data_IF_858027216833
#
_entry.id   IF_858027216833
#
_cell.length_a   1.000
_cell.length_b   1.000
_cell.length_c   1.000
_cell.angle_alpha   90.00
_cell.angle_beta   90.00
_cell.angle_gamma   90.00
#
_symmetry.space_group_name_H-M   'P 1'
#
loop_
_entity.id
_entity.type
_entity.pdbx_description
1 polymer ?
#
# COMPACT_ATOMS: atom_id res chain seq x y z
N UNK A 1 16.99 -29.67 -14.91
CA UNK A 1 15.75 -29.30 -13.94
C UNK A 1 15.96 -27.21 -14.36
N UNK A 2 15.16 -27.48 -15.89
CA UNK A 2 15.43 -26.00 -16.66
C UNK A 2 14.11 -25.73 -17.38
N UNK A 3 12.51 -26.68 -17.47
CA UNK A 3 11.69 -26.76 -17.89
C UNK A 3 10.82 -25.75 -17.28
N UNK A 4 10.49 -25.83 -16.25
CA UNK A 4 9.17 -25.14 -15.17
C UNK A 4 9.30 -23.80 -14.85
N UNK A 5 10.69 -22.88 -15.16
CA UNK A 5 10.69 -21.83 -14.61
C UNK A 5 10.18 -21.14 -16.05
N UNK A 6 10.36 -21.19 -17.18
CA UNK A 6 10.00 -20.76 -18.16
C UNK A 6 9.02 -20.50 -18.84
N UNK A 7 7.67 -21.27 -18.24
CA UNK A 7 6.38 -21.01 -18.08
C UNK A 7 5.89 -20.26 -17.29
N UNK A 8 6.26 -19.85 -16.07
CA UNK A 8 5.65 -19.45 -14.76
C UNK A 8 5.74 -17.93 -15.09
N UNK A 9 6.96 -17.60 -15.93
CA UNK A 9 7.18 -16.15 -16.10
C UNK A 9 6.26 -15.22 -17.38
N UNK A 10 5.34 -16.06 -18.39
CA UNK A 10 4.41 -15.60 -18.87
C UNK A 10 3.22 -15.57 -17.94
N UNK A 11 2.56 -15.87 -17.53
CA UNK A 11 1.55 -15.52 -16.26
C UNK A 11 1.39 -14.47 -15.73
N UNK A 12 1.90 -13.96 -15.54
CA UNK A 12 2.12 -12.26 -14.52
C UNK A 12 3.11 -11.18 -14.99
N UNK A 13 2.76 -10.49 -14.35
CA UNK A 13 2.54 -8.93 -14.90
C UNK A 13 3.75 -8.39 -13.18
N UNK A 14 3.97 -7.44 -12.99
CA UNK A 14 4.75 -6.94 -11.86
C UNK A 14 3.50 -5.19 -12.75
N UNK A 15 3.25 -4.87 -10.90
CA UNK A 15 1.80 -3.95 -11.15
C UNK A 15 2.56 -2.71 -10.29
N UNK A 16 2.43 -1.27 -10.73
CA UNK A 16 1.92 -0.47 -9.65
C UNK A 16 0.82 0.84 -9.86
N UNK A 17 0.45 1.06 -8.91
CA UNK A 17 -0.92 2.01 -8.89
C UNK A 17 -0.39 3.13 -8.20
N UNK A 18 -1.13 4.26 -8.82
CA UNK A 18 -0.70 5.89 -8.03
C UNK A 18 -1.38 6.90 -8.52
N UNK A 19 -1.71 8.08 -8.30
CA UNK A 19 -2.34 9.26 -8.22
C UNK A 19 -1.67 9.89 -9.11
N UNK A 20 -1.95 10.39 -10.50
CA UNK A 20 -1.80 11.39 -10.66
C UNK A 20 -3.04 12.71 -10.21
N UNK A 21 -2.40 14.01 -10.08
CA UNK A 21 -3.45 15.05 -9.56
C UNK A 21 -2.41 16.25 -9.95
N UNK A 22 -2.98 17.10 -10.46
CA UNK A 22 -2.31 18.33 -10.70
C UNK A 22 -1.95 19.37 -9.78
N UNK A 23 -3.09 19.08 -8.58
CA UNK A 23 -2.72 19.81 -7.58
C UNK A 23 -1.53 19.32 -6.33
N UNK A 24 -0.84 18.22 -6.91
CA UNK A 24 -0.55 17.84 -5.64
C UNK A 24 1.14 18.62 -5.27
N UNK A 25 1.40 19.03 -6.44
CA UNK A 25 2.44 20.38 -6.33
C UNK A 25 2.46 21.04 -5.44
N UNK A 26 1.22 21.72 -5.32
CA UNK A 26 0.40 23.13 -4.65
C UNK A 26 0.82 22.61 -3.25
N UNK A 27 0.17 21.60 -2.78
CA UNK A 27 0.07 21.09 -1.49
C UNK A 27 1.36 20.80 -0.97
N UNK A 28 2.34 19.78 -1.51
CA UNK A 28 3.85 19.31 -1.06
C UNK A 28 4.32 20.23 -0.94
N UNK A 29 4.22 21.47 -1.70
CA UNK A 29 5.08 22.32 -1.11
C UNK A 29 4.77 23.77 -0.05
N UNK A 30 4.16 23.60 0.43
CA UNK A 30 3.54 24.76 1.58
C UNK A 30 3.72 23.76 2.79
N UNK A 31 4.11 22.29 2.85
CA UNK A 31 4.59 21.72 4.36
C UNK A 31 5.62 21.28 4.37
N UNK A 32 6.62 21.68 3.35
CA UNK A 32 8.15 20.71 3.94
C UNK A 32 9.16 21.29 4.66
N UNK A 33 9.45 20.99 5.34
CA UNK A 33 10.71 21.07 5.86
C UNK A 33 12.11 21.04 4.74
N UNK A 34 13.25 21.26 4.70
CA UNK A 34 13.97 21.38 3.50
C UNK A 34 14.60 20.19 2.91
N UNK A 35 14.61 18.88 3.78
CA UNK A 35 14.72 17.64 3.41
C UNK A 35 14.37 16.82 2.60
N UNK A 36 12.72 17.32 2.39
CA UNK A 36 12.07 17.08 1.47
C UNK A 36 11.64 17.61 -0.06
N UNK A 37 12.50 18.40 -0.67
CA UNK A 37 12.54 19.37 -1.49
C UNK A 37 12.12 18.49 -3.23
N UNK A 38 12.74 17.05 -2.93
CA UNK A 38 13.17 16.73 -4.29
C UNK A 38 11.10 16.02 -5.05
N UNK A 39 10.50 15.75 -4.06
CA UNK A 39 10.01 14.95 -4.12
C UNK A 39 8.13 15.78 -4.97
N UNK A 40 8.11 16.71 -4.02
CA UNK A 40 6.98 17.38 -3.77
C UNK A 40 6.53 18.15 -4.90
N UNK A 41 7.60 17.93 -6.23
CA UNK A 41 6.72 18.80 -7.75
C UNK A 41 5.88 18.52 -8.29
N UNK A 42 6.43 17.11 -8.32
CA UNK A 42 5.85 16.00 -9.41
C UNK A 42 3.94 15.66 -9.24
N UNK A 43 3.26 15.63 -10.27
CA UNK A 43 1.95 15.71 -10.09
C UNK A 43 1.40 14.05 -9.90
N UNK A 44 2.92 12.96 -9.88
CA UNK A 44 2.87 11.57 -9.93
C UNK A 44 3.15 12.02 -8.09
N UNK A 45 1.89 11.14 -7.35
CA UNK A 45 2.17 10.96 -5.92
C UNK A 45 3.56 9.84 -5.48
N UNK A 46 4.83 10.29 -4.62
CA UNK A 46 5.76 9.35 -4.85
C UNK A 46 6.41 8.09 -5.64
N UNK A 47 6.21 8.88 -6.91
CA UNK A 47 6.48 8.37 -8.28
C UNK A 47 8.16 7.70 -8.10
N UNK A 48 9.04 8.30 -7.35
CA UNK A 48 10.53 7.41 -7.09
C UNK A 48 10.37 6.45 -6.48
N UNK A 49 9.41 6.53 -5.11
CA UNK A 49 8.98 5.15 -5.06
C UNK A 49 8.51 3.63 -5.82
N UNK A 50 7.58 4.49 -6.47
CA UNK A 50 6.83 3.72 -7.39
C UNK A 50 7.92 2.87 -7.92
N UNK A 51 8.88 4.02 -9.07
CA UNK A 51 9.96 3.51 -9.64
C UNK A 51 10.54 2.31 -9.38
N UNK A 52 10.91 2.74 -7.85
CA UNK A 52 12.27 1.50 -7.10
C UNK A 52 11.40 0.62 -6.52
N UNK A 53 9.79 0.57 -6.47
CA UNK A 53 9.44 -0.79 -6.03
C UNK A 53 9.17 -1.62 -7.62
N UNK A 54 8.75 -0.86 -8.80
CA UNK A 54 9.11 -2.19 -9.62
C UNK A 54 10.26 -2.11 -10.31
N UNK A 55 11.15 -1.63 -10.23
CA UNK A 55 12.82 -1.83 -10.40
C UNK A 55 13.50 -2.99 -9.27
N UNK A 56 12.78 -3.41 -8.03
CA UNK A 56 13.18 -4.05 -7.03
C UNK A 56 11.74 -5.36 -7.33
N UNK A 57 11.12 -5.46 -8.06
CA UNK A 57 10.30 -6.68 -8.42
C UNK A 57 11.07 -7.35 -9.50
N UNK A 58 11.36 -6.33 -10.41
CA UNK A 58 12.16 -7.19 -11.80
C UNK A 58 13.22 -7.30 -11.41
N UNK A 59 14.23 -6.83 -10.57
CA UNK A 59 15.37 -7.69 -10.22
C UNK A 59 15.09 -8.70 -9.52
N UNK A 60 14.40 -9.42 -8.67
CA UNK A 60 13.84 -10.07 -7.98
C UNK A 60 13.29 -11.20 -9.32
N UNK A 61 12.72 -11.16 -10.20
CA UNK A 61 12.38 -12.16 -11.24
C UNK A 61 12.75 -12.48 -12.13
N UNK A 62 14.40 -11.50 -11.82
CA UNK A 62 15.29 -11.63 -12.90
C UNK A 62 14.66 -11.16 -14.65
N UNK A 63 13.90 -10.19 -14.32
CA UNK A 63 13.82 -9.77 -15.58
C UNK A 63 14.14 -8.13 -16.46
N UNK A 64 15.41 -8.58 -17.07
CA UNK A 64 16.82 -8.28 -17.41
C UNK A 64 16.12 -6.78 -18.28
N UNK A 65 15.27 -6.79 -19.00
CA UNK A 65 14.88 -5.78 -20.45
C UNK A 65 13.71 -4.86 -18.94
N UNK A 66 12.76 -5.26 -18.28
CA UNK A 66 12.09 -4.32 -17.01
C UNK A 66 13.32 -3.37 -16.41
N UNK A 67 14.30 -3.92 -16.06
CA UNK A 67 15.26 -3.54 -15.15
C UNK A 67 16.02 -2.23 -16.06
N UNK A 68 16.41 -2.98 -17.52
CA UNK A 68 16.49 -1.81 -18.32
C UNK A 68 15.84 -0.37 -18.68
N UNK A 69 14.61 -0.85 -19.05
CA UNK A 69 13.20 0.03 -18.84
C UNK A 69 13.16 1.25 -17.67
N UNK A 70 13.17 0.44 -16.54
CA UNK A 70 12.80 1.09 -15.15
C UNK A 70 14.02 1.88 -14.80
N UNK A 71 15.38 1.76 -15.33
CA UNK A 71 16.33 2.24 -14.65
C UNK A 71 16.31 3.86 -15.68
N UNK A 72 15.61 4.37 -16.05
CA UNK A 72 15.47 5.29 -17.40
C UNK A 72 15.21 6.64 -15.81
N UNK A 73 15.70 7.53 -16.24
CA UNK A 73 15.69 8.73 -15.27
C UNK A 73 13.83 8.88 -14.89
N UNK A 74 13.67 9.58 -14.19
CA UNK A 74 11.98 10.04 -13.98
C UNK A 74 11.42 10.65 -14.97
N UNK A 75 12.02 11.97 -15.50
CA UNK A 75 11.74 12.72 -16.26
C UNK A 75 11.05 11.75 -17.32
N UNK A 76 11.73 10.58 -18.09
CA UNK A 76 11.64 10.20 -18.93
C UNK A 76 10.33 9.79 -18.60
N UNK A 77 10.60 8.65 -17.76
CA UNK A 77 8.91 7.85 -17.11
C UNK A 77 8.14 8.83 -16.88
N UNK A 78 8.07 10.14 -16.64
CA UNK A 78 7.02 11.48 -16.46
C UNK A 78 6.49 11.22 -17.98
N UNK A 79 7.28 11.63 -19.18
CA UNK A 79 6.89 12.07 -20.35
C UNK A 79 6.53 10.61 -21.31
N UNK A 80 6.60 9.49 -20.56
CA UNK A 80 5.88 8.13 -21.26
C UNK A 80 4.53 7.72 -20.58
N UNK A 81 4.20 8.12 -18.92
CA UNK A 81 3.19 8.18 -18.39
C UNK A 81 2.24 9.53 -18.74
N UNK A 82 2.73 10.80 -19.31
CA UNK A 82 1.68 11.34 -20.02
C UNK A 82 1.05 11.43 -21.15
N UNK A 83 1.92 10.45 -22.05
CA UNK A 83 0.88 10.05 -23.34
C UNK A 83 -0.39 9.23 -23.14
N UNK A 84 -0.26 8.71 -21.70
CA UNK A 84 -1.60 7.72 -21.38
C UNK A 84 -2.87 8.52 -20.76
N UNK A 85 -2.53 9.81 -20.34
CA UNK A 85 -3.29 10.51 -19.95
C UNK A 85 -4.40 11.36 -20.70
N UNK A 86 -5.51 11.27 -20.67
CA UNK A 86 -6.57 11.92 -22.09
C UNK A 86 -6.62 12.99 -21.06
N UNK A 87 -6.53 13.36 -20.08
CA UNK A 87 -6.48 15.03 -19.65
C UNK A 87 -5.60 15.31 -18.48
N UNK A 88 -4.40 16.07 -18.49
CA UNK A 88 -3.63 16.49 -17.53
C UNK A 88 -4.55 17.49 -16.50
N UNK A 89 -5.34 18.16 -16.55
CA UNK A 89 -6.36 18.95 -16.03
C UNK A 89 -6.97 18.19 -14.85
N UNK A 90 -7.27 16.96 -14.80
CA UNK A 90 -8.03 16.13 -13.91
C UNK A 90 -6.81 15.24 -13.24
N UNK A 91 -7.78 14.62 -11.53
CA UNK A 91 -6.64 13.57 -11.27
C UNK A 91 -7.12 12.48 -11.66
N UNK A 92 -6.04 11.77 -11.79
CA UNK A 92 -6.38 10.30 -12.56
C UNK A 92 -5.69 8.64 -11.50
N UNK A 93 -6.42 7.59 -11.70
CA UNK A 93 -5.79 6.46 -10.95
C UNK A 93 -4.88 5.83 -11.87
N UNK A 94 -3.68 6.13 -12.02
CA UNK A 94 -2.88 5.40 -13.03
C UNK A 94 -2.50 3.48 -12.63
N UNK A 95 -2.86 2.53 -13.52
CA UNK A 95 -1.87 1.70 -12.95
C UNK A 95 -1.40 0.89 -14.02
N UNK A 96 -0.22 1.29 -13.74
CA UNK A 96 1.21 0.82 -14.44
C UNK A 96 1.74 -0.41 -14.23
N UNK A 97 1.65 -1.61 -15.63
CA UNK A 97 2.08 -2.56 -15.84
C UNK A 97 2.92 -3.07 -16.25
N UNK A 98 3.78 -3.70 -16.14
CA UNK A 98 5.27 -4.35 -16.63
C UNK A 98 5.37 -5.85 -17.17
N UNK A 99 5.42 -6.66 -18.11
CA UNK A 99 5.43 -7.76 -18.55
C UNK A 99 6.89 -8.09 -18.46
N UNK A 100 7.64 -9.18 -18.71
CA UNK A 100 8.97 -9.59 -18.44
C UNK A 100 9.66 -8.81 -19.60
N UNK A 101 9.48 -8.81 -20.33
CA UNK A 101 10.00 -8.16 -21.79
C UNK A 101 10.43 -6.64 -21.70
N UNK A 102 9.68 -6.24 -20.32
CA UNK A 102 9.81 -4.61 -20.26
C UNK A 102 8.95 -3.90 -20.98
N UNK A 103 7.67 -4.49 -21.57
CA UNK A 103 7.16 -3.91 -21.82
C UNK A 103 5.94 -3.23 -21.30
N UNK A 104 5.67 -1.73 -21.00
CA UNK A 104 5.18 -0.84 -20.25
C UNK A 104 3.39 -0.49 -20.48
N UNK A 105 2.57 -0.58 -20.12
CA UNK A 105 1.64 -0.59 -20.35
C UNK A 105 0.57 0.19 -19.07
N UNK A 106 0.35 1.29 -19.18
CA UNK A 106 -0.47 2.32 -18.03
C UNK A 106 -2.36 2.62 -18.49
N UNK A 107 -3.01 1.93 -17.79
CA UNK A 107 -4.38 2.35 -17.31
C UNK A 107 -4.68 3.63 -16.27
N UNK A 108 -4.76 4.20 -17.19
CA UNK A 108 -5.57 6.35 -16.74
C UNK A 108 -7.03 5.15 -16.78
N UNK A 109 -7.73 5.63 -15.26
CA UNK A 109 -9.01 5.75 -14.67
C UNK A 109 -9.30 7.13 -13.40
N UNK A 110 -10.40 7.32 -14.18
CA UNK A 110 -11.00 8.91 -13.49
C UNK A 110 -11.22 8.00 -11.86
N UNK A 111 -10.61 8.98 -11.07
CA UNK A 111 -10.51 8.79 -9.48
C UNK A 111 -12.03 9.29 -9.14
N UNK A 112 -12.42 9.08 -7.95
CA UNK A 112 -13.46 9.54 -6.82
C UNK A 112 -12.42 10.94 -6.28
N UNK A 113 -13.43 12.35 -6.29
CA UNK A 113 -12.68 12.68 -4.96
C UNK A 113 -12.34 12.67 -4.03
N UNK A 114 -10.87 13.04 -3.71
CA UNK A 114 -10.36 12.80 -2.82
C UNK A 114 -9.93 14.08 -1.73
N UNK A 115 -9.59 14.32 -0.68
CA UNK A 115 -9.49 15.52 -0.09
C UNK A 115 -7.85 15.77 -0.27
N UNK A 116 -6.79 16.23 -0.78
CA UNK A 116 -5.28 16.22 -0.74
C UNK A 116 -4.72 16.04 0.13
N UNK A 117 -5.40 16.55 1.63
CA UNK A 117 -4.38 15.77 2.59
C UNK A 117 -4.35 14.87 2.86
N UNK A 118 -5.06 13.63 2.63
CA UNK A 118 -4.71 12.23 2.29
C UNK A 118 -3.41 11.74 1.92
N UNK A 119 -2.57 12.79 0.85
CA UNK A 119 -1.75 12.47 0.59
C UNK A 119 -0.58 13.30 1.35
N UNK A 120 -0.93 13.86 2.62
CA UNK A 120 0.38 13.72 3.54
C UNK A 120 0.27 12.59 4.82
N UNK A 121 0.69 12.05 5.25
CA UNK A 121 0.84 10.71 6.22
C UNK A 121 0.45 11.45 7.46
N UNK A 122 -0.79 10.49 8.24
CA UNK A 122 -1.75 10.67 8.83
C UNK A 122 -2.04 11.75 9.66
N UNK A 123 -2.47 12.97 8.67
CA UNK A 123 -2.94 13.90 8.33
C UNK A 123 -4.28 14.08 8.38
N UNK A 124 -5.11 13.55 7.43
CA UNK A 124 -6.42 12.84 7.01
C UNK A 124 -7.30 13.37 8.28
N UNK A 125 -8.55 14.11 7.98
CA UNK A 125 -9.66 14.23 8.56
C UNK A 125 -10.19 13.47 9.59
N UNK A 126 -10.26 13.53 11.06
CA UNK A 126 -11.03 12.44 11.87
C UNK A 126 -12.62 11.70 11.41
N UNK A 127 -13.02 12.85 10.85
CA UNK A 127 -14.35 12.84 10.33
C UNK A 127 -15.32 12.01 8.94
N UNK A 128 -14.12 11.76 8.06
CA UNK A 128 -14.70 11.82 7.06
C UNK A 128 -14.14 10.02 6.30
N UNK A 129 -14.80 9.14 5.77
CA UNK A 129 -14.63 8.50 5.19
C UNK A 129 -13.43 7.50 5.97
N UNK A 130 -14.23 7.26 7.39
CA UNK A 130 -12.98 6.27 8.20
C UNK A 130 -13.05 4.57 7.55
N UNK A 131 -12.73 3.78 7.01
CA UNK A 131 -12.67 2.89 6.72
C UNK A 131 -12.83 1.27 7.34
N UNK A 132 -13.75 0.59 7.51
CA UNK A 132 -13.98 -0.60 8.36
C UNK A 132 -12.74 -1.89 8.07
N UNK A 133 -11.90 -2.03 9.41
CA UNK A 133 -10.73 -2.65 8.44
C UNK A 133 -11.26 -4.64 9.19
N UNK A 134 -11.59 -5.46 8.31
CA UNK A 134 -11.45 -7.13 8.70
C UNK A 134 -10.08 -7.54 9.06
N UNK A 135 -10.12 -8.58 9.70
CA UNK A 135 -9.11 -9.52 9.98
C UNK A 135 -9.69 -10.95 8.84
N UNK A 136 -8.90 -11.03 8.25
CA UNK A 136 -8.67 -12.90 6.93
C UNK A 136 -9.19 -13.66 8.01
N UNK A 137 -10.30 -14.39 7.45
CA UNK A 137 -10.35 -15.83 8.46
C UNK A 137 -9.07 -17.07 7.77
N UNK A 138 -8.57 -16.85 6.85
CA UNK A 138 -7.80 -17.84 6.51
C UNK A 138 -6.25 -16.77 6.35
N UNK A 139 -5.23 -17.92 6.87
CA UNK A 139 -3.93 -16.88 6.49
C UNK A 139 -3.19 -17.45 5.00
N UNK A 140 -2.33 -16.46 4.35
CA UNK A 140 -1.81 -16.52 3.19
C UNK A 140 -0.45 -16.55 3.59
N UNK A 141 0.34 -17.80 2.82
CA UNK A 141 1.66 -18.15 3.09
C UNK A 141 2.38 -17.79 2.04
N UNK A 142 3.32 -16.60 2.96
CA UNK A 142 4.43 -15.63 2.53
C UNK A 142 5.32 -15.82 1.01
N UNK A 143 5.42 -14.77 0.47
CA UNK A 143 5.99 -15.64 -1.38
C UNK A 143 6.35 -14.30 -1.62
N UNK A 144 7.27 -14.42 -3.18
CA UNK A 144 7.70 -13.58 -4.27
C UNK A 144 6.48 -12.36 -4.32
N UNK A 145 5.03 -13.12 -4.29
CA UNK A 145 3.73 -12.66 -4.78
C UNK A 145 3.04 -11.87 -3.84
N UNK A 146 3.33 -11.91 -2.96
CA UNK A 146 3.35 -11.11 -1.39
C UNK A 146 3.90 -9.69 -1.25
N UNK A 147 5.10 -10.18 -1.58
CA UNK A 147 6.53 -8.81 -1.33
C UNK A 147 5.90 -7.83 -2.03
N UNK A 148 6.18 -8.59 -3.53
CA UNK A 148 6.26 -7.89 -5.07
C UNK A 148 4.78 -7.53 -5.70
N UNK A 149 4.41 -6.58 -5.76
CA UNK A 149 3.03 -6.56 -6.21
C UNK A 149 2.72 -6.71 -7.95
N UNK A 150 2.12 -7.78 -7.90
CA UNK A 150 1.76 -8.50 -9.22
C UNK A 150 0.38 -8.27 -9.74
N UNK A 151 -0.01 -9.08 -10.91
CA UNK A 151 -1.03 -9.47 -11.36
C UNK A 151 -1.56 -10.71 -10.76
N UNK A 152 -0.92 -11.28 -9.99
CA UNK A 152 -1.61 -13.02 -9.91
C UNK A 152 -1.65 -12.30 -8.34
N UNK A 153 -2.92 -12.11 -7.92
CA UNK A 153 -3.88 -11.70 -6.56
C UNK A 153 -4.69 -12.30 -6.02
N UNK A 154 -5.31 -13.86 -6.42
CA UNK A 154 -6.11 -14.87 -5.81
C UNK A 154 -5.90 -14.82 -4.48
N UNK A 155 -5.10 -14.56 -3.33
CA UNK A 155 -5.14 -14.49 -2.55
C UNK A 155 -5.76 -13.72 -1.86
N UNK A 156 -5.36 -12.32 -2.37
CA UNK A 156 -5.66 -11.14 -1.89
C UNK A 156 -7.53 -10.85 -2.19
N UNK A 157 -7.83 -11.36 -3.21
CA UNK A 157 -9.24 -11.29 -4.26
C UNK A 157 -10.05 -12.34 -3.02
N UNK A 158 -9.60 -13.65 -2.76
CA UNK A 158 -10.35 -14.55 -1.64
C UNK A 158 -10.63 -14.16 -0.40
N UNK A 159 -9.49 -13.39 -0.14
CA UNK A 159 -9.22 -12.35 1.17
C UNK A 159 -10.80 -11.65 1.51
N UNK A 160 -10.82 -10.62 0.51
CA UNK A 160 -11.58 -9.74 0.35
C UNK A 160 -13.07 -10.15 0.19
N UNK A 161 -13.29 -11.57 -0.50
CA UNK A 161 -14.48 -12.04 -0.84
C UNK A 161 -15.14 -12.88 0.24
N UNK A 162 -13.94 -13.11 1.45
CA UNK A 162 -14.56 -13.86 3.05
C UNK A 162 -14.80 -12.43 3.24
N UNK A 163 -13.95 -11.67 3.68
CA UNK A 163 -14.69 -10.08 4.43
C UNK A 163 -15.60 -9.81 3.95
N UNK A 164 -16.50 -10.02 2.56
CA UNK A 164 -17.76 -9.46 2.11
C UNK A 164 -17.33 -8.31 1.52
N UNK A 165 -16.30 -8.06 1.17
CA UNK A 165 -16.34 -6.98 0.10
C UNK A 165 -15.92 -7.30 -1.20
N UNK A 166 -16.89 -6.30 -2.26
CA UNK A 166 -17.08 -6.80 -3.25
C UNK A 166 -16.65 -6.16 -4.14
N UNK A 167 -15.88 -4.52 -3.93
CA UNK A 167 -15.63 -3.35 -4.58
C UNK A 167 -14.57 -2.66 -4.26
N UNK A 168 -13.42 -1.79 -5.18
CA UNK A 168 -12.38 -1.57 -4.12
C UNK A 168 -12.57 0.05 -3.99
N UNK A 169 -14.30 0.39 -4.32
CA UNK A 169 -14.50 1.72 -3.66
C UNK A 169 -15.35 2.01 -2.14
N UNK A 170 -15.39 0.95 -2.05
CA UNK A 170 -16.02 0.53 -0.77
C UNK A 170 -14.92 0.80 0.28
N UNK A 171 -15.45 1.64 1.78
CA UNK A 171 -14.63 1.95 2.38
C UNK A 171 -14.43 0.65 3.80
N UNK A 172 -13.52 -0.03 3.09
CA UNK A 172 -13.75 -1.25 3.78
C UNK A 172 -11.94 -2.03 3.43
N UNK A 173 -11.46 -2.69 3.99
CA UNK A 173 -10.42 -3.35 4.33
C UNK A 173 -10.26 -4.76 4.40
N UNK A 174 -9.84 -5.61 3.90
CA UNK A 174 -9.20 -7.02 5.19
C UNK A 174 -7.82 -7.20 5.07
N UNK A 175 -7.39 -7.46 6.50
CA UNK A 175 -6.17 -7.75 6.57
C UNK A 175 -5.84 -8.93 6.56
N UNK A 176 -4.98 -9.17 5.94
CA UNK A 176 -4.27 -10.68 5.22
C UNK A 176 -3.52 -11.11 6.69
N UNK A 177 -3.15 -12.03 7.33
CA UNK A 177 -2.49 -12.66 8.02
C UNK A 177 -1.81 -13.73 7.73
N UNK A 178 -0.26 -13.90 7.63
CA UNK A 178 0.93 -15.46 7.73
C UNK A 178 0.35 -16.35 8.58
N UNK A 179 0.42 -17.82 8.24
CA UNK A 179 0.40 -19.08 9.33
C UNK A 179 0.49 -18.82 10.61
N UNK A 180 1.73 -17.52 11.16
CA UNK A 180 2.09 -17.15 12.45
C UNK A 180 0.79 -16.53 12.98
N UNK A 181 -0.27 -16.10 12.43
CA UNK A 181 -1.18 -15.29 12.49
C UNK A 181 -0.51 -13.90 13.08
N UNK A 182 0.61 -13.31 12.30
CA UNK A 182 0.69 -12.00 12.25
C UNK A 182 0.12 -11.06 11.06
N UNK A 183 -0.19 -10.14 11.10
CA UNK A 183 -0.79 -9.22 10.12
C UNK A 183 0.33 -8.87 9.19
N UNK A 184 0.19 -8.76 7.75
CA UNK A 184 1.19 -8.88 7.02
C UNK A 184 0.82 -7.64 6.35
N UNK A 185 -0.39 -7.42 5.66
CA UNK A 185 -0.83 -5.74 5.08
C UNK A 185 -2.25 -6.52 5.15
N UNK A 186 -3.02 -5.01 4.37
CA UNK A 186 -4.11 -4.77 4.07
C UNK A 186 -4.20 -5.63 2.57
N UNK A 187 -5.78 -5.68 1.94
CA UNK A 187 -5.87 -6.55 0.72
C UNK A 187 -5.03 -5.49 -0.35
N UNK A 188 -4.98 -4.36 -0.34
CA UNK A 188 -4.81 -3.27 -1.41
C UNK A 188 -3.94 -1.86 -0.10
N UNK A 189 -4.03 -2.01 0.60
CA UNK A 189 -3.48 -0.90 2.06
C UNK A 189 -2.15 -1.46 2.78
N UNK A 190 -0.95 -0.56 3.37
CA UNK A 190 -0.48 -0.93 4.36
C UNK A 190 -0.94 -0.39 5.28
N UNK A 191 -1.07 -1.05 6.42
CA UNK A 191 -1.39 -1.08 7.87
C UNK A 191 -0.95 0.06 8.57
N UNK A 192 -1.39 0.73 9.53
CA UNK A 192 -0.37 1.10 10.90
C UNK A 192 -1.24 1.27 12.00
N UNK A 193 -0.43 0.55 13.07
CA UNK A 193 -1.47 1.09 14.10
C UNK A 193 -0.83 1.57 15.26
N UNK A 194 -1.47 2.10 16.40
CA UNK A 194 -0.27 2.47 17.83
C UNK A 194 0.73 1.37 18.10
N UNK A 195 1.70 1.83 18.81
CA UNK A 195 2.80 0.73 19.08
C UNK A 195 2.28 0.33 20.29
N UNK A 196 2.78 -1.47 20.72
CA UNK A 196 2.33 -2.29 21.71
C UNK A 196 3.22 -2.43 22.42
N UNK A 197 2.93 -2.05 23.66
CA UNK A 197 3.84 -2.53 25.06
C UNK A 197 3.99 -4.07 25.42
N UNK A 198 4.92 -4.20 25.59
CA UNK A 198 5.02 -6.03 26.36
C UNK A 198 4.29 -6.38 27.33
N UNK A 199 2.68 -5.80 27.52
CA UNK A 199 1.73 -5.87 28.10
C UNK A 199 0.70 -5.71 27.10
N UNK A 200 0.48 -6.00 25.95
CA UNK A 200 -0.64 -5.52 25.07
C UNK A 200 -1.55 -4.20 25.07
N UNK A 201 -0.99 -3.28 25.76
CA UNK A 201 -1.86 -1.82 26.19
C UNK A 201 -1.00 -1.20 24.88
N UNK A 202 -2.46 -0.82 24.58
CA UNK A 202 -2.06 1.08 23.72
C UNK A 202 -1.32 2.06 24.96
N UNK A 203 -0.42 2.34 23.81
CA UNK A 203 0.74 3.83 25.10
C UNK A 203 -0.39 5.18 24.48
N UNK A 204 -1.45 5.39 25.34
CA UNK A 204 -2.14 6.53 25.15
C UNK A 204 -1.49 7.81 25.57
N UNK A 205 -0.94 7.32 26.74
CA UNK A 205 0.59 8.37 26.96
C UNK A 205 1.71 8.39 27.03
N UNK A 206 2.09 8.04 25.00
CA UNK A 206 3.70 8.37 24.48
C UNK A 206 3.69 9.82 24.79
N UNK A 207 4.24 10.59 24.71
CA UNK A 207 4.72 12.53 24.88
C UNK A 207 4.27 13.02 23.87
N UNK A 208 3.25 13.93 23.84
CA UNK A 208 2.91 14.08 22.76
C UNK A 208 3.78 15.38 22.02
N UNK A 209 5.21 15.88 23.00
CA UNK A 209 6.45 15.88 22.39
C UNK A 209 7.30 15.33 21.45
N UNK A 210 7.03 13.81 21.19
CA UNK A 210 7.89 12.84 20.97
C UNK A 210 6.50 12.19 19.65
N UNK A 211 5.89 13.15 18.63
CA UNK A 211 5.22 12.67 17.92
C UNK A 211 4.90 11.25 17.62
N UNK A 212 3.96 10.82 18.42
CA UNK A 212 3.38 8.93 18.31
C UNK A 212 4.15 8.85 16.87
N UNK A 213 5.13 7.75 16.94
CA UNK A 213 5.37 7.07 16.30
C UNK A 213 4.73 5.90 15.83
N UNK A 214 3.64 5.61 14.21
CA UNK A 214 3.25 4.49 14.17
C UNK A 214 4.12 3.18 14.21
N UNK A 215 3.20 1.95 13.78
CA UNK A 215 3.77 0.51 14.09
C UNK A 215 2.74 -0.31 12.63
N UNK A 216 4.18 -0.63 11.81
CA UNK A 216 3.82 -1.30 10.85
C UNK A 216 4.21 -2.29 10.77
N UNK A 217 3.64 -3.69 10.06
CA UNK A 217 4.21 -4.73 10.04
C UNK A 217 6.03 -4.91 9.07
N UNK A 218 6.98 -5.47 9.71
CA UNK A 218 7.96 -6.08 9.40
C UNK A 218 7.49 -7.19 7.65
N UNK A 219 8.57 -6.54 6.96
CA UNK A 219 8.54 -7.40 5.56
C UNK A 219 8.86 -8.78 6.03
N UNK A 220 9.56 -9.30 7.06
CA UNK A 220 9.34 -10.74 7.26
C UNK A 220 8.63 -11.24 7.88
N UNK A 221 7.33 -10.60 8.26
CA UNK A 221 6.12 -11.35 8.46
C UNK A 221 5.32 -11.35 6.67
N UNK A 222 5.90 -10.89 5.89
CA UNK A 222 5.60 -11.47 4.16
C UNK A 222 4.63 -10.27 3.24
N UNK A 223 4.66 -9.20 3.66
CA UNK A 223 3.78 -8.26 3.29
C UNK A 223 4.43 -7.90 1.92
N UNK A 224 3.75 -6.72 1.48
CA UNK A 224 3.96 -6.12 0.13
C UNK A 224 5.18 -5.15 0.86
N UNK A 225 6.20 -4.52 -0.44
CA UNK A 225 7.06 -3.27 -0.08
C UNK A 225 6.43 -2.23 -0.69
N UNK A 226 5.18 -1.90 0.06
CA UNK A 226 4.28 -0.80 -0.09
C UNK A 226 4.87 0.57 -0.34
N UNK A 227 4.48 1.51 -1.31
CA UNK A 227 5.17 2.78 -1.89
C UNK A 227 4.99 3.64 -0.58
N UNK A 228 4.19 4.10 0.28
CA UNK A 228 3.59 4.92 0.64
C UNK A 228 4.27 4.55 2.54
N UNK A 229 4.38 2.47 2.56
CA UNK A 229 5.57 2.37 3.83
C UNK A 229 6.81 2.66 3.60
N UNK A 230 7.41 2.80 2.67
CA UNK A 230 8.49 2.75 2.65
C UNK A 230 8.65 4.48 2.31
N UNK A 231 8.08 5.58 2.11
CA UNK A 231 8.13 6.58 2.06
C UNK A 231 7.82 6.88 3.97
N UNK A 232 7.14 6.26 4.39
CA UNK A 232 6.80 6.66 6.07
C UNK A 232 7.93 5.79 6.62
N UNK A 233 8.43 5.05 6.32
CA UNK A 233 9.40 4.15 6.99
C UNK A 233 11.04 5.36 6.83
N UNK A 234 11.02 5.43 5.74
CA UNK A 234 12.56 7.05 5.30
C UNK A 234 12.40 8.25 5.83
N UNK A 235 11.14 8.27 6.23
CA UNK A 235 10.84 9.90 7.07
C UNK A 235 10.66 9.70 8.53
N UNK A 236 10.75 8.61 9.13
CA UNK A 236 11.20 8.53 10.37
C UNK A 236 9.35 7.96 10.95
N UNK A 237 8.36 8.56 10.50
CA UNK A 237 7.12 8.41 10.98
C UNK A 237 6.44 7.46 11.46
N UNK A 238 7.14 5.82 10.87
CA UNK A 238 6.75 4.97 11.62
C UNK A 238 7.98 4.13 11.93
N UNK A 239 7.87 2.83 12.77
CA UNK A 239 9.02 2.19 12.53
C UNK A 239 8.38 0.42 12.42
N UNK A 240 9.08 -0.47 12.28
CA UNK A 240 8.49 -1.64 12.26
C UNK A 240 8.36 -2.41 13.27
N UNK A 241 7.21 -3.12 13.41
CA UNK A 241 6.96 -3.73 14.58
C UNK A 241 6.08 -5.13 14.15
N UNK A 242 6.10 -6.54 14.59
CA UNK A 242 5.27 -7.50 14.44
C UNK A 242 3.84 -7.11 15.21
N UNK A 243 2.42 -7.25 14.46
CA UNK A 243 1.28 -7.06 15.47
C UNK A 243 0.71 -8.62 14.48
N UNK A 244 0.00 -9.11 15.75
CA UNK A 244 -0.48 -10.10 15.81
C UNK A 244 -1.68 -10.10 15.22
N UNK A 245 -2.76 -11.02 14.60
CA UNK A 245 -4.10 -10.44 14.60
C UNK A 245 -4.79 -11.00 16.21
N UNK A 246 -4.46 -11.08 17.20
CA UNK A 246 -5.12 -11.45 18.71
C UNK A 246 -4.42 -10.50 19.43
N UNK A 247 -3.73 -9.68 18.61
CA UNK A 247 -3.66 -8.46 19.54
C UNK A 247 -4.11 -7.01 19.41
N UNK A 248 -4.90 -7.18 18.14
CA UNK A 248 -5.98 -6.36 17.86
C UNK A 248 -6.97 -6.21 18.60
N UNK A 249 -7.30 -4.90 18.40
CA UNK A 249 -8.57 -4.58 19.67
C UNK A 249 -10.24 -4.22 18.94
N UNK A 250 -11.49 -4.89 18.57
CA UNK A 250 -12.08 -4.66 18.32
C UNK A 250 -12.50 -3.06 18.70
N UNK A 251 -12.97 -1.78 17.29
CA UNK A 251 -13.19 -0.41 17.25
C UNK A 251 -11.67 0.22 17.09
N UNK A 252 -10.69 -0.63 17.41
CA UNK A 252 -9.08 0.42 17.71
C UNK A 252 -9.27 1.27 16.50
N UNK A 253 -8.39 2.20 16.44
CA UNK A 253 -8.48 3.43 15.05
C UNK A 253 -6.56 2.74 14.52
N UNK A 254 -6.85 2.78 13.21
CA UNK A 254 -5.55 2.59 12.58
C UNK A 254 -5.48 3.64 11.48
N UNK A 255 -4.46 3.19 10.72
CA UNK A 255 -3.96 4.05 9.60
C UNK A 255 -3.78 2.68 8.59
N UNK A 256 -4.71 3.18 6.99
CA UNK A 256 -3.67 2.37 6.10
C UNK A 256 -3.51 3.56 4.89
N UNK A 257 -2.67 2.61 4.13
CA UNK A 257 -2.06 3.90 2.73
C UNK A 257 -1.98 2.86 1.77
N UNK A 258 -2.02 3.79 0.48
CA UNK A 258 -1.50 3.27 -0.72
C UNK A 258 -1.55 4.43 -1.88
N UNK A 259 -0.79 4.06 -2.82
CA UNK A 259 -0.01 5.26 -4.10
C UNK A 259 -1.38 5.77 -4.11
N UNK A 260 -2.64 4.94 -4.13
CA UNK A 260 -3.82 5.59 -4.88
C UNK A 260 -4.70 7.12 -4.08
N UNK A 261 -4.69 6.36 -3.18
CA UNK A 261 -5.44 6.98 -2.09
C UNK A 261 -5.09 7.84 -0.76
N UNK A 262 -3.42 8.02 -0.92
CA UNK A 262 -2.58 8.35 0.27
C UNK A 262 -3.06 7.46 1.49
N UNK A 263 -3.06 8.56 2.82
CA UNK A 263 -3.18 7.81 3.93
C UNK A 263 -4.70 8.22 4.23
N UNK A 264 -5.05 6.81 4.80
CA UNK A 264 -6.91 6.90 5.36
C UNK A 264 -7.24 6.45 6.67
N UNK A 265 -8.02 7.04 7.51
CA UNK A 265 -8.11 6.61 8.33
C UNK A 265 -8.94 5.04 8.42
N UNK A 266 -8.84 3.96 9.75
CA UNK A 266 -9.53 3.22 9.67
C UNK A 266 -9.86 2.34 11.07
N UNK A 267 -10.59 1.40 11.46
CA UNK A 267 -11.21 0.93 12.48
C UNK A 267 -11.30 -0.18 12.04
N UNK A 268 -10.80 -1.29 13.34
CA UNK A 268 -10.79 -2.69 13.22
C UNK A 268 -12.15 -3.07 13.73
N UNK A 269 -12.52 -4.41 13.31
CA UNK A 269 -13.75 -4.23 13.07
C UNK A 269 -13.49 -6.26 13.28
N UNK A 270 -13.66 -6.62 14.90
CA UNK A 270 -13.12 -8.45 15.02
C UNK A 270 -14.94 -8.41 15.03
N UNK A 271 -14.69 -9.95 14.22
CA UNK A 271 -16.33 -10.62 14.36
C UNK A 271 -16.24 -11.51 15.88
N UNK A 272 -16.39 -10.93 16.75
CA UNK A 272 -16.79 -11.31 18.32
C UNK A 272 -18.20 -11.68 18.33
N UNK A 273 -18.14 -13.12 18.12
CA UNK A 273 -19.61 -14.00 17.81
C UNK A 273 -20.24 -14.24 16.66
N UNK A 274 -20.18 -14.75 15.76
CA UNK A 274 -20.41 -16.09 15.43
C UNK A 274 -20.71 -17.75 15.60
N UNK A 275 -19.34 -18.38 16.64
CA UNK A 275 -19.32 -19.66 16.80
C UNK A 275 -19.80 -19.45 18.60
N UNK A 276 -20.27 -18.53 18.99
CA UNK A 276 -21.26 -18.84 20.48
C UNK A 276 -22.40 -19.28 20.21
N UNK A 277 -22.98 -21.23 20.31
CA UNK A 277 -24.41 -21.20 20.35
C UNK A 277 -24.89 -22.09 19.20
N UNK A 278 -24.22 -23.51 19.03
CA UNK A 278 -24.76 -24.26 19.19
C UNK A 278 -24.69 -25.39 19.94
N UNK A 279 -25.46 -25.51 21.10
CA UNK A 279 -25.87 -26.23 22.37
C UNK A 279 -26.39 -27.48 21.37
#
# INVERSE_FOLDING_TARGET
MTSNDSLSSELFQIISSLRYDPALPGLLSQDAPEISAGFHTSPYYLLPYHQNRLLNAARHFRWEKAVEFLSQDLNTLVQIFDTFLPVKTKPWRLRIVIDRNGTCNVEANPTTPIELLNFLPFQAPSHLNVWRVYVDSVSTVPSAFTTHKTTARDNYTAARVRAGILSPQELAEVLVINPEGQVMEGSITTPYFRPRTSQGQSVEDLDKDIGAKWITPPLSCGGNAGTTRQYALDHGLCTEQVITATELVDGEECWLSNGVRGFVRGVVILNNGKHARHS
#
